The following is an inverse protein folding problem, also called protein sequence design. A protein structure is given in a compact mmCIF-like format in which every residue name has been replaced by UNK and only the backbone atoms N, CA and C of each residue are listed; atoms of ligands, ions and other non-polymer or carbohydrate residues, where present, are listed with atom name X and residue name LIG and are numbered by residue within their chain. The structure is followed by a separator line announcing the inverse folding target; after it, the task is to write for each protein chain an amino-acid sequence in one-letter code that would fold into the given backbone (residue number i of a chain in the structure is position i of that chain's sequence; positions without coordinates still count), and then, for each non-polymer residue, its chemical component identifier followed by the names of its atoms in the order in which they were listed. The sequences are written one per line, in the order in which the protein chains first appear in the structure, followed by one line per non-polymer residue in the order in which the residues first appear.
data_IF_669406508374
#
_entry.id   IF_669406508374
#
_cell.length_a   1.000
_cell.length_b   1.000
_cell.length_c   1.000
_cell.angle_alpha   90.00
_cell.angle_beta   90.00
_cell.angle_gamma   90.00
#
_symmetry.space_group_name_H-M   'P 1'
#
loop_
_entity.id
_entity.type
_entity.pdbx_description
1 polymer ?
#
# COMPACT_ATOMS: atom_id res chain seq x y z
N UNK A 1 -6.81 19.38 2.35
CA UNK A 1 -6.74 18.21 1.83
C UNK A 1 -4.80 18.03 2.46
N UNK A 2 -3.85 18.90 2.95
CA UNK A 2 -2.59 18.06 3.40
C UNK A 2 -2.68 18.03 4.63
N UNK A 3 -3.64 18.58 5.71
CA UNK A 3 -4.05 17.56 7.26
C UNK A 3 -4.76 16.81 7.18
N UNK A 4 -5.51 16.30 6.00
CA UNK A 4 -6.05 14.98 5.74
C UNK A 4 -5.19 13.42 5.62
N UNK A 5 -4.24 14.57 4.73
CA UNK A 5 -2.99 13.93 4.31
C UNK A 5 -1.93 13.01 5.55
N UNK A 6 -1.97 13.93 5.97
CA UNK A 6 -1.16 13.89 7.85
C UNK A 6 -2.05 13.02 8.20
N UNK A 7 -3.20 12.84 8.89
CA UNK A 7 -3.78 12.40 9.35
C UNK A 7 -4.14 11.09 9.01
N UNK A 8 -4.14 10.71 7.77
CA UNK A 8 -3.86 9.52 7.11
C UNK A 8 -2.91 8.88 7.47
N UNK A 9 -1.65 8.76 7.58
CA UNK A 9 -0.88 8.66 8.51
C UNK A 9 -1.00 7.75 9.81
N UNK A 10 -1.80 8.19 10.40
CA UNK A 10 -2.31 7.68 11.74
C UNK A 10 -2.77 5.82 11.02
N UNK A 11 -2.99 5.44 9.89
CA UNK A 11 -2.95 3.76 9.57
C UNK A 11 -2.04 3.20 9.79
N UNK A 12 -0.98 3.68 9.83
CA UNK A 12 0.28 3.13 10.06
C UNK A 12 0.63 2.79 11.46
N UNK A 13 -0.09 3.70 12.35
CA UNK A 13 -0.18 3.38 14.13
C UNK A 13 -0.89 2.05 14.12
N UNK A 14 -2.05 2.34 13.66
CA UNK A 14 -3.26 1.27 13.60
C UNK A 14 -2.88 0.29 13.10
N UNK A 15 -1.75 -0.39 11.67
CA UNK A 15 -1.14 -1.43 11.85
C UNK A 15 -0.30 -2.21 12.92
N UNK A 16 0.71 -0.89 13.75
CA UNK A 16 1.09 -1.34 14.81
C UNK A 16 0.75 -1.52 15.65
N UNK A 17 -0.10 -1.19 16.49
CA UNK A 17 -1.18 -1.91 17.30
C UNK A 17 -2.10 -3.16 17.10
N UNK A 18 -2.52 -3.05 15.87
CA UNK A 18 -2.67 -4.83 15.70
C UNK A 18 -1.97 -6.02 15.22
N UNK A 19 -0.95 -5.79 14.92
CA UNK A 19 0.48 -6.39 15.12
C UNK A 19 0.66 -6.82 16.58
N UNK A 20 0.86 -6.16 17.73
CA UNK A 20 1.27 -6.44 18.90
C UNK A 20 0.11 -7.11 19.85
N UNK A 21 -1.61 -7.19 18.97
CA UNK A 21 -2.95 -8.28 19.05
C UNK A 21 -2.83 -9.40 18.64
N UNK A 22 -2.09 -9.51 17.44
CA UNK A 22 -2.41 -10.55 17.01
C UNK A 22 -1.31 -11.89 17.16
N UNK A 23 0.12 -11.02 18.07
CA UNK A 23 0.36 -11.82 19.12
C UNK A 23 -0.10 -13.24 20.16
N UNK A 24 -1.26 -12.66 19.99
CA UNK A 24 -2.13 -13.26 21.09
C UNK A 24 -3.23 -13.55 20.16
N UNK A 25 -3.65 -13.72 19.50
CA UNK A 25 -4.48 -14.35 18.52
C UNK A 25 -4.16 -15.21 17.43
N UNK A 26 -5.12 -16.48 17.11
CA UNK A 26 -5.06 -17.47 15.80
C UNK A 26 -4.79 -16.80 14.75
N UNK A 27 -4.25 -17.58 13.67
CA UNK A 27 -4.12 -16.81 12.61
C UNK A 27 -5.27 -16.67 11.86
N UNK A 28 -5.30 -15.25 11.14
CA UNK A 28 -6.73 -14.83 10.62
C UNK A 28 -6.83 -15.65 9.38
N UNK A 29 -8.32 -16.23 9.35
CA UNK A 29 -8.53 -17.15 8.25
C UNK A 29 -10.08 -16.51 8.50
N UNK A 30 -10.33 -16.26 7.19
CA UNK A 30 -12.34 -15.77 7.43
C UNK A 30 -13.09 -16.87 7.19
N UNK A 31 -12.79 -18.19 6.42
CA UNK A 31 -13.22 -19.20 7.00
C UNK A 31 -14.16 -19.89 8.19
N UNK A 32 -13.45 -19.13 9.24
CA UNK A 32 -13.64 -19.77 10.76
C UNK A 32 -14.25 -18.78 11.51
N UNK A 33 -15.58 -18.65 11.92
CA UNK A 33 -16.35 -17.79 12.54
C UNK A 33 -15.94 -17.44 13.51
N UNK A 34 -15.30 -18.73 14.66
CA UNK A 34 -14.42 -18.11 15.96
C UNK A 34 -13.22 -17.48 15.84
N UNK A 35 -12.54 -17.70 14.75
CA UNK A 35 -11.35 -17.04 14.88
C UNK A 35 -11.62 -15.47 14.42
N UNK A 36 -12.99 -15.15 13.49
CA UNK A 36 -13.16 -13.75 13.48
C UNK A 36 -13.76 -12.94 14.67
N UNK A 37 -14.70 -13.59 15.16
CA UNK A 37 -15.18 -13.64 16.80
C UNK A 37 -14.15 -12.96 17.46
N UNK A 38 -13.14 -13.98 17.77
CA UNK A 38 -11.95 -13.68 18.68
C UNK A 38 -10.95 -12.32 18.34
N UNK A 39 -10.67 -12.29 17.10
CA UNK A 39 -10.27 -10.81 16.32
C UNK A 39 -11.06 -9.61 16.78
N UNK A 40 -13.01 -9.73 16.54
CA UNK A 40 -13.60 -8.83 16.88
C UNK A 40 -13.65 -8.40 18.07
N UNK A 41 -13.48 -8.94 19.34
CA UNK A 41 -13.63 -9.25 20.70
C UNK A 41 -12.26 -8.82 21.39
N UNK A 42 -10.96 -8.68 20.40
CA UNK A 42 -9.63 -7.65 20.76
C UNK A 42 -10.14 -6.52 20.79
N UNK A 43 -9.52 -5.99 22.04
CA UNK A 43 -9.98 -4.56 22.18
C UNK A 43 -8.58 -3.98 21.42
N UNK A 44 -7.70 -4.48 21.88
CA UNK A 44 -5.99 -3.72 21.20
C UNK A 44 -6.11 -3.69 19.36
N UNK A 45 -6.79 -4.85 18.86
CA UNK A 45 -6.78 -5.24 17.96
C UNK A 45 -8.06 -4.34 16.90
N UNK A 46 -9.25 -4.25 17.89
CA UNK A 46 -10.03 -3.37 17.35
C UNK A 46 -9.84 -1.94 16.89
N UNK A 47 -8.99 -1.51 18.36
CA UNK A 47 -8.52 0.12 18.65
C UNK A 47 -7.69 0.16 17.29
N UNK A 48 -6.61 -1.12 16.78
CA UNK A 48 -6.14 -0.53 15.65
C UNK A 48 -6.91 -0.64 14.55
N UNK A 49 -7.79 -1.48 14.24
CA UNK A 49 -8.43 -1.84 13.53
C UNK A 49 -9.38 -0.12 13.10
N UNK A 50 -9.63 0.65 14.03
CA UNK A 50 -10.08 1.79 14.21
C UNK A 50 -9.53 2.61 13.66
N UNK A 51 -8.01 2.73 14.27
CA UNK A 51 -7.57 3.80 13.68
C UNK A 51 -6.81 3.85 12.31
N UNK A 52 -6.38 2.43 12.05
CA UNK A 52 -6.37 2.34 10.64
C UNK A 52 -7.41 2.55 9.21
N UNK A 53 -8.92 2.29 10.02
CA UNK A 53 -9.78 2.71 8.73
C UNK A 53 -10.30 3.93 9.48
N UNK A 54 -9.71 4.93 10.45
CA UNK A 54 -9.92 6.31 10.41
C UNK A 54 -8.93 6.88 9.38
N UNK A 55 -7.47 6.42 9.43
CA UNK A 55 -6.42 6.77 8.60
C UNK A 55 -6.98 6.30 7.01
N UNK A 56 -7.48 5.28 6.74
CA UNK A 56 -8.12 5.54 5.63
C UNK A 56 -8.79 6.17 4.53
N UNK A 57 -10.01 6.62 6.05
CA UNK A 57 -11.23 7.71 5.50
C UNK A 57 -10.25 9.30 5.33
N UNK A 58 -8.91 9.52 5.92
CA UNK A 58 -8.77 10.45 6.46
C UNK A 58 -7.80 10.27 4.36
N UNK A 59 -7.24 9.49 4.53
CA UNK A 59 -7.01 9.45 2.67
C UNK A 59 -7.84 9.62 2.14
N UNK A 60 -8.76 9.01 2.06
CA UNK A 60 -10.00 9.57 0.63
C UNK A 60 -9.94 10.39 0.51
N UNK A 61 -10.30 11.46 1.72
CA UNK A 61 -10.82 12.62 1.79
C UNK A 61 -9.71 13.75 1.33
N UNK A 62 -8.08 13.14 1.80
CA UNK A 62 -7.29 13.27 1.10
C UNK A 62 -7.16 13.51 -0.64
N UNK A 63 -7.31 12.03 -1.05
CA UNK A 63 -7.39 12.35 -2.73
C UNK A 63 -8.39 12.55 -3.07
N UNK A 64 -9.69 13.37 -2.82
CA UNK A 64 -10.64 14.21 -3.17
C UNK A 64 -10.37 15.73 -3.16
N UNK A 65 -9.02 16.06 -2.43
CA UNK A 65 -8.69 17.51 -2.23
C UNK A 65 -7.25 18.08 -2.78
N UNK A 66 -6.66 16.60 -2.77
CA UNK A 66 -5.30 16.79 -3.23
C UNK A 66 -4.61 16.11 -4.78
N UNK A 67 -3.91 16.57 -5.48
CA UNK A 67 -3.57 16.02 -6.37
C UNK A 67 -2.64 14.48 -5.76
N UNK A 68 -2.65 13.37 -6.15
CA UNK A 68 -2.60 12.12 -6.30
C UNK A 68 -0.99 11.92 -5.90
N UNK A 69 -0.46 12.79 -6.94
CA UNK A 69 1.39 13.68 -6.77
C UNK A 69 1.81 14.36 -5.59
N UNK A 70 0.82 14.26 -4.47
CA UNK A 70 1.27 14.76 -2.99
C UNK A 70 0.94 14.13 -2.62
N UNK A 71 -0.18 13.70 -2.22
CA UNK A 71 -0.88 12.67 -1.18
C UNK A 71 -0.08 11.59 -1.34
N UNK A 72 0.15 10.74 -2.49
CA UNK A 72 1.25 9.54 -2.00
C UNK A 72 2.28 9.51 -1.31
N UNK A 73 3.67 10.87 -1.25
CA UNK A 73 4.52 10.58 -0.53
C UNK A 73 4.31 10.74 0.51
N UNK A 74 3.09 11.63 1.19
CA UNK A 74 2.53 11.92 2.42
C UNK A 74 2.59 10.60 3.04
N UNK A 75 1.50 9.66 2.33
CA UNK A 75 1.03 8.73 3.07
C UNK A 75 2.15 7.10 3.15
N UNK A 76 3.10 7.54 2.20
CA UNK A 76 4.89 6.83 2.31
C UNK A 76 5.17 7.29 3.19
N UNK A 77 5.93 8.61 3.63
CA UNK A 77 5.92 9.40 4.75
C UNK A 77 5.91 8.22 6.02
N UNK A 78 4.42 7.96 6.06
CA UNK A 78 4.00 7.26 7.34
C UNK A 78 4.65 6.13 7.51
N UNK A 79 5.53 5.46 6.55
CA UNK A 79 6.08 4.50 7.32
C UNK A 79 7.38 5.06 8.16
N UNK A 80 7.82 5.94 8.42
CA UNK A 80 8.86 6.50 9.25
C UNK A 80 8.35 6.68 10.21
N UNK A 81 7.14 7.31 10.71
CA UNK A 81 6.09 7.04 11.85
C UNK A 81 5.92 5.61 12.36
N UNK A 82 5.81 4.85 11.10
CA UNK A 82 5.55 3.24 11.83
C UNK A 82 6.87 2.60 12.46
N UNK A 83 8.05 3.31 11.85
CA UNK A 83 9.37 2.65 12.05
C UNK A 83 9.36 3.20 13.55
N UNK A 84 9.23 4.40 13.77
CA UNK A 84 9.31 5.21 15.05
C UNK A 84 8.52 4.44 15.99
N UNK A 85 6.97 3.98 16.01
CA UNK A 85 6.52 3.93 16.59
C UNK A 85 6.48 2.31 17.30
N UNK A 86 7.23 1.56 15.97
CA UNK A 86 7.75 -0.01 16.68
C UNK A 86 8.55 -0.14 17.54
N UNK A 87 9.98 1.06 17.29
CA UNK A 87 10.69 1.09 17.96
C UNK A 87 10.15 1.48 19.31
N UNK A 88 9.69 2.56 19.47
CA UNK A 88 9.52 2.89 21.12
C UNK A 88 8.40 1.91 21.83
N UNK A 89 6.93 2.01 20.78
CA UNK A 89 6.00 0.66 21.31
C UNK A 89 6.09 -0.79 21.62
N UNK A 90 6.54 -1.17 20.25
CA UNK A 90 6.80 -2.35 20.13
C UNK A 90 7.95 -3.29 20.27
N UNK A 91 9.15 -2.17 21.38
CA UNK A 91 10.45 -3.11 21.40
C UNK A 91 11.04 -3.34 20.19
N UNK A 92 10.73 -3.28 18.62
CA UNK A 92 11.61 -3.56 17.60
C UNK A 92 12.93 -3.03 17.75
N UNK A 93 13.73 -3.72 17.79
CA UNK A 93 15.34 -3.14 17.42
C UNK A 93 15.60 -2.82 15.96
N UNK A 94 15.56 -1.52 15.57
CA UNK A 94 16.08 -1.34 14.22
C UNK A 94 17.61 -1.31 14.03
N UNK A 95 18.25 -1.62 13.68
CA UNK A 95 19.84 -1.33 13.46
C UNK A 95 20.15 -0.24 12.39
N UNK A 96 21.16 0.17 12.70
CA UNK A 96 21.85 1.71 11.65
C UNK A 96 21.53 1.26 10.01
N UNK A 97 21.28 0.09 9.66
CA UNK A 97 21.39 0.04 8.16
C UNK A 97 19.89 0.32 7.80
N UNK A 98 19.03 -0.49 8.70
CA UNK A 98 17.47 -0.18 8.61
C UNK A 98 16.94 0.87 8.98
N UNK A 99 17.68 2.02 9.66
CA UNK A 99 17.25 3.35 9.84
C UNK A 99 17.65 4.07 8.77
N UNK A 100 19.11 4.17 8.02
CA UNK A 100 19.39 4.12 6.69
C UNK A 100 18.41 4.20 5.74
N UNK A 101 17.36 2.64 5.43
CA UNK A 101 16.98 2.08 4.43
C UNK A 101 15.57 3.00 4.64
N UNK A 102 14.91 3.14 6.06
CA UNK A 102 14.16 4.16 5.97
C UNK A 102 14.12 6.08 5.52
N UNK A 103 15.12 6.39 5.99
CA UNK A 103 15.70 7.25 5.41
C UNK A 103 15.95 7.50 3.76
N UNK A 104 16.47 6.26 3.13
CA UNK A 104 16.61 6.70 1.66
C UNK A 104 14.77 6.37 1.14
N UNK A 105 14.23 5.87 1.78
CA UNK A 105 13.23 5.25 1.37
C UNK A 105 11.94 6.31 1.35
N UNK A 106 12.24 7.38 2.55
CA UNK A 106 11.59 8.58 2.45
C UNK A 106 11.93 9.77 1.59
N UNK A 107 13.40 9.17 0.99
CA UNK A 107 14.17 10.70 0.38
C UNK A 107 13.41 10.28 -0.99
N UNK A 108 13.56 8.90 -1.01
CA UNK A 108 13.06 7.77 -3.03
C UNK A 108 11.63 8.50 -3.14
N UNK A 109 10.47 8.51 -1.88
CA UNK A 109 9.31 8.95 -2.00
C UNK A 109 9.09 10.46 -2.18
N UNK A 110 9.29 11.01 -1.80
CA UNK A 110 9.92 12.32 -1.61
C UNK A 110 10.41 12.79 -3.24
N UNK A 111 11.07 12.46 -3.87
CA UNK A 111 11.76 12.62 -4.88
C UNK A 111 11.04 12.12 -5.84
N UNK A 112 10.36 11.32 -5.86
CA UNK A 112 9.40 10.62 -7.03
C UNK A 112 8.18 12.02 -6.88
N UNK A 113 7.52 12.05 -5.95
CA UNK A 113 6.77 12.86 -5.32
C UNK A 113 6.92 14.05 -6.16
N UNK A 114 8.25 14.95 -6.07
CA UNK A 114 8.41 16.18 -6.72
C UNK A 114 8.11 16.04 -8.15
N UNK A 115 8.62 14.58 -8.45
CA UNK A 115 8.53 14.61 -10.56
C UNK A 115 6.99 14.44 -11.38
N UNK A 116 6.31 13.97 -9.81
CA UNK A 116 4.43 13.95 -10.81
C UNK A 116 4.39 14.95 -11.40
N UNK A 117 3.82 14.87 -12.35
CA UNK A 117 2.87 16.27 -12.86
C UNK A 117 1.40 16.12 -12.98
N UNK A 118 0.42 17.21 -12.60
CA UNK A 118 -0.41 17.12 -12.57
C UNK A 118 -1.41 16.87 -14.08
N UNK A 119 -2.23 15.12 -14.28
CA UNK A 119 -2.86 15.20 -15.35
C UNK A 119 -3.61 15.92 -15.86
N UNK A 120 -3.57 16.54 -16.78
CA UNK A 120 -5.05 17.39 -17.52
C UNK A 120 -5.85 16.48 -17.62
N UNK A 121 -7.32 16.32 -16.46
CA UNK A 121 -8.42 15.48 -16.92
C UNK A 121 -9.07 15.77 -17.83
N UNK A 122 -9.11 16.71 -18.56
CA UNK A 122 -10.18 17.35 -19.30
C UNK A 122 -9.90 16.57 -20.82
N UNK A 123 -8.34 16.41 -21.07
CA UNK A 123 -8.13 15.84 -22.32
C UNK A 123 -7.90 14.12 -22.02
N UNK A 124 -8.43 13.58 -20.85
CA UNK A 124 -8.65 12.42 -21.15
C UNK A 124 -9.58 11.45 -21.70
N UNK A 125 -9.02 10.73 -22.46
CA UNK A 125 -10.25 9.82 -23.03
C UNK A 125 -10.43 8.41 -21.57
N UNK A 126 -11.74 9.05 -21.25
CA UNK A 126 -12.42 8.11 -20.47
C UNK A 126 -12.84 7.05 -20.44
N UNK A 127 -13.26 6.73 -21.99
CA UNK A 127 -13.76 5.44 -22.03
C UNK A 127 -12.44 4.42 -22.49
N UNK A 128 -11.46 4.55 -22.94
CA UNK A 128 -10.02 3.73 -22.92
C UNK A 128 -9.22 4.06 -21.61
N UNK A 129 -9.25 4.47 -20.66
CA UNK A 129 -9.24 4.82 -19.27
C UNK A 129 -9.77 4.10 -18.55
N UNK A 130 -10.96 3.14 -18.81
CA UNK A 130 -11.97 2.65 -17.86
C UNK A 130 -11.75 1.09 -18.35
N UNK A 131 -11.33 1.07 -19.96
CA UNK A 131 -11.66 -0.02 -20.79
C UNK A 131 -9.86 -0.69 -20.20
N UNK A 132 -8.68 0.06 -19.77
CA UNK A 132 -7.55 -0.17 -19.82
C UNK A 132 -7.60 -0.81 -18.02
N UNK A 133 -8.20 0.25 -17.25
CA UNK A 133 -8.24 0.14 -15.76
C UNK A 133 -9.12 -1.23 -15.73
N UNK A 134 -9.75 -1.52 -16.19
CA UNK A 134 -11.03 -3.06 -15.90
C UNK A 134 -10.11 -4.11 -16.27
N UNK A 135 -9.51 -4.04 -17.35
CA UNK A 135 -8.61 -5.21 -17.94
C UNK A 135 -7.43 -5.63 -16.30
N UNK A 136 -6.44 -4.15 -16.23
CA UNK A 136 -5.77 -4.34 -15.09
C UNK A 136 -6.42 -5.03 -13.96
N UNK A 137 -7.42 -4.75 -13.55
CA UNK A 137 -8.66 -4.94 -12.30
C UNK A 137 -8.65 -6.78 -12.28
N UNK A 138 -8.69 -7.39 -13.54
CA UNK A 138 -9.01 -8.65 -13.78
C UNK A 138 -7.69 -8.95 -13.68
N UNK A 139 -6.89 -8.45 -13.92
CA UNK A 139 -5.43 -9.63 -13.83
C UNK A 139 -5.16 -9.24 -12.36
N UNK A 140 -4.96 -8.61 -11.35
CA UNK A 140 -5.20 -8.48 -9.83
C UNK A 140 -5.29 -9.69 -9.47
N UNK A 141 -6.63 -10.19 -9.57
CA UNK A 141 -7.24 -11.41 -8.91
C UNK A 141 -5.79 -12.60 -8.74
N UNK A 142 -5.63 -12.67 -10.67
CA UNK A 142 -5.00 -13.42 -11.04
C UNK A 142 -3.73 -13.35 -10.37
N UNK A 143 -2.80 -12.58 -10.57
CA UNK A 143 -1.58 -12.24 -9.57
C UNK A 143 -1.58 -12.80 -8.28
N UNK A 144 -2.64 -12.12 -7.95
CA UNK A 144 -2.88 -12.53 -6.09
C UNK A 144 -3.31 -14.15 -5.81
N UNK A 145 -3.57 -14.73 -6.92
CA UNK A 145 -3.65 -16.20 -6.42
C UNK A 145 -2.42 -17.16 -6.74
N UNK A 146 -1.50 -16.37 -7.71
CA UNK A 146 -0.16 -17.45 -7.78
C UNK A 146 1.03 -16.54 -6.78
N UNK A 147 0.59 -15.43 -6.17
CA UNK A 147 1.15 -15.24 -5.02
C UNK A 147 0.61 -16.04 -3.81
N UNK A 148 -0.63 -16.43 -3.75
CA UNK A 148 -1.00 -17.32 -2.74
C UNK A 148 -0.62 -18.26 -2.67
N UNK A 149 -0.62 -19.00 -3.87
CA UNK A 149 0.03 -20.19 -3.75
C UNK A 149 1.64 -20.63 -3.56
N UNK A 150 1.98 -19.63 -3.66
CA UNK A 150 3.34 -19.17 -3.24
C UNK A 150 3.72 -19.28 -1.74
N UNK A 151 2.83 -18.25 -1.12
CA UNK A 151 2.74 -18.07 0.12
C UNK A 151 2.45 -19.48 0.83
N UNK A 152 1.33 -20.00 -0.10
CA UNK A 152 1.06 -21.65 1.33
C UNK A 152 2.46 -22.46 0.96
N UNK A 153 3.20 -22.29 0.02
CA UNK A 153 4.24 -23.16 -0.31
C UNK A 153 5.50 -22.95 0.43
N UNK A 154 5.50 -21.41 1.21
CA UNK A 154 6.84 -20.74 2.05
C UNK A 154 6.50 -21.43 3.42
N UNK A 155 4.84 -21.47 3.66
CA UNK A 155 4.69 -21.55 5.21
C UNK A 155 4.67 -23.03 5.68
N UNK A 156 5.06 -23.75 4.19
CA UNK A 156 5.56 -25.29 4.79
C UNK A 156 6.75 -25.81 5.23
N UNK A 157 7.66 -24.70 5.37
CA UNK A 157 9.19 -24.70 5.61
C UNK A 157 9.33 -23.62 6.80
N UNK A 158 9.94 -23.81 7.68
CA UNK A 158 9.54 -22.83 8.98
C UNK A 158 10.63 -22.10 8.58
N UNK A 159 11.99 -22.57 8.09
CA UNK A 159 13.15 -21.34 7.49
C UNK A 159 12.48 -20.21 6.81
N UNK A 160 11.65 -20.06 6.28
CA UNK A 160 11.07 -19.34 4.90
C UNK A 160 9.91 -18.06 5.44
N UNK A 161 10.30 -17.57 6.98
CA UNK A 161 9.83 -16.66 7.63
C UNK A 161 10.11 -15.24 6.55
N UNK A 162 10.98 -15.07 5.84
CA UNK A 162 11.53 -13.75 5.04
C UNK A 162 10.13 -13.94 4.02
N UNK A 163 10.24 -15.24 3.02
CA UNK A 163 9.46 -15.18 1.83
C UNK A 163 8.17 -14.90 2.42
N UNK A 164 7.38 -15.58 3.43
CA UNK A 164 6.00 -15.08 3.64
C UNK A 164 5.83 -13.48 4.71
N UNK A 165 6.82 -12.65 4.34
CA UNK A 165 6.89 -11.63 5.13
C UNK A 165 6.99 -10.79 3.93
N UNK A 166 7.63 -10.93 3.14
CA UNK A 166 7.56 -10.38 1.38
C UNK A 166 6.58 -10.96 0.58
N UNK A 167 5.89 -11.96 0.78
CA UNK A 167 4.41 -11.99 -0.54
C UNK A 167 3.28 -11.70 0.52
N UNK A 168 3.43 -11.75 1.70
CA UNK A 168 2.23 -11.10 2.48
C UNK A 168 2.43 -9.35 1.99
N UNK A 169 3.21 -9.08 2.36
CA UNK A 169 3.38 -7.66 2.26
C UNK A 169 3.12 -7.12 0.73
N UNK A 170 3.75 -7.49 -0.81
CA UNK A 170 3.51 -7.85 -1.93
C UNK A 170 1.88 -7.72 -2.24
N UNK A 171 1.38 -8.85 -1.72
CA UNK A 171 -0.37 -9.07 -2.04
C UNK A 171 -0.70 -7.87 -1.38
N UNK A 172 -0.55 -7.55 0.04
CA UNK A 172 -1.20 -5.89 0.00
C UNK A 172 -0.73 -5.06 -0.32
N UNK A 173 0.37 -4.91 -0.62
CA UNK A 173 0.70 -3.23 -1.45
C UNK A 173 -0.17 -3.50 -2.75
N UNK A 174 -0.37 -4.85 -3.70
CA UNK A 174 -1.35 -4.71 -4.45
C UNK A 174 -2.94 -4.43 -4.52
N UNK A 175 -2.78 -4.79 -3.46
CA UNK A 175 -4.34 -4.88 -3.09
C UNK A 175 -4.75 -3.01 -3.04
N UNK A 176 -3.59 -2.51 -1.92
CA UNK A 176 -3.56 -1.03 -1.78
C UNK A 176 -3.20 -0.59 -3.15
N UNK A 177 -2.14 -0.74 -4.14
CA UNK A 177 -1.71 0.32 -5.22
C UNK A 177 -3.51 0.03 -6.11
N UNK A 178 -4.08 -1.21 -6.14
CA UNK A 178 -4.60 -1.37 -7.48
C UNK A 178 -6.14 -0.99 -6.72
N UNK A 179 -6.57 -0.97 -5.43
CA UNK A 179 -7.20 -0.15 -5.05
C UNK A 179 -7.64 1.38 -4.80
N UNK A 180 -6.15 1.95 -4.59
CA UNK A 180 -5.90 3.13 -4.18
C UNK A 180 -6.46 3.82 -6.35
N UNK A 181 -6.22 3.11 -7.39
CA UNK A 181 -5.99 4.10 -8.77
C UNK A 181 -7.50 3.73 -8.79
N UNK A 182 -8.41 2.55 -8.69
CA UNK A 182 -9.20 2.48 -8.95
C UNK A 182 -10.22 3.78 -8.20
N UNK A 183 -9.92 4.19 -6.94
CA UNK A 183 -10.73 4.83 -6.28
C UNK A 183 -10.48 6.49 -6.89
N UNK A 184 -9.39 6.73 -6.85
CA UNK A 184 -8.91 7.83 -7.65
C UNK A 184 -9.81 7.98 -8.88
N UNK A 185 -9.52 7.44 -10.04
CA UNK A 185 -10.22 7.52 -11.29
C UNK A 185 -11.84 7.47 -11.40
N UNK A 186 -12.30 6.43 -10.20
CA UNK A 186 -13.65 6.68 -10.00
C UNK A 186 -14.81 7.45 -9.31
N UNK A 187 -13.64 8.00 -8.47
CA UNK A 187 -13.79 9.18 -8.02
C UNK A 187 -13.89 10.96 -8.90
N UNK A 188 -12.85 11.00 -9.08
CA UNK A 188 -12.47 11.77 -10.50
C UNK A 188 -13.16 11.69 -11.96
N UNK A 189 -14.08 10.43 -12.46
CA UNK A 189 -14.69 10.45 -13.20
C UNK A 189 -16.01 10.88 -13.14
N UNK A 190 -16.77 10.65 -11.37
CA UNK A 190 -17.79 11.31 -10.80
C UNK A 190 -17.83 12.68 -10.84
N UNK A 191 -16.39 13.09 -10.24
CA UNK A 191 -16.50 14.79 -9.78
C UNK A 191 -16.53 15.38 -11.43
N UNK A 192 -16.17 15.11 -12.56
CA UNK A 192 -15.90 16.00 -13.78
C UNK A 192 -17.41 15.85 -14.07
N UNK A 193 -18.46 15.87 -13.37
CA UNK A 193 -19.81 16.61 -13.76
C UNK A 193 -20.53 16.02 -15.54
N UNK A 194 -20.05 15.61 -16.17
CA UNK A 194 -20.39 15.38 -17.70
C UNK A 194 -20.46 13.95 -18.05
N UNK A 195 -20.65 12.89 -17.55
CA UNK A 195 -20.06 11.58 -17.56
C UNK A 195 -22.05 11.37 -17.54
N UNK A 196 -21.80 10.35 -19.22
CA UNK A 196 -23.21 9.71 -19.40
C UNK A 196 -23.65 8.66 -18.60
N UNK A 197 -24.93 8.12 -18.17
CA UNK A 197 -25.46 7.66 -17.21
C UNK A 197 -24.83 6.32 -16.95
N UNK A 198 -24.16 5.69 -18.30
CA UNK A 198 -23.12 4.44 -18.20
C UNK A 198 -21.78 4.86 -18.09
N UNK A 199 -21.59 5.77 -17.93
CA UNK A 199 -19.93 5.91 -17.48
C UNK A 199 -20.14 6.22 -16.15
N UNK A 200 -21.10 6.83 -15.55
CA UNK A 200 -21.37 7.01 -13.70
C UNK A 200 -21.26 5.94 -13.27
N UNK A 201 -22.19 4.98 -13.76
CA UNK A 201 -22.23 3.44 -13.51
C UNK A 201 -20.72 2.94 -13.34
N UNK A 202 -20.44 2.59 -14.52
CA UNK A 202 -18.67 2.31 -14.57
C UNK A 202 -18.33 3.07 -13.22
N UNK A 203 -17.77 4.27 -13.17
CA UNK A 203 -17.23 5.06 -12.29
C UNK A 203 -17.76 4.25 -10.99
N UNK A 204 -18.98 4.40 -10.78
CA UNK A 204 -19.29 3.59 -9.30
C UNK A 204 -18.74 1.99 -9.36
N UNK A 205 -18.61 1.44 -10.00
CA UNK A 205 -18.05 0.26 -10.12
C UNK A 205 -16.63 0.16 -9.69
N UNK A 206 -16.21 1.12 -10.36
CA UNK A 206 -14.57 1.39 -9.71
C UNK A 206 -14.17 1.68 -8.22
N UNK A 207 -14.91 2.50 -7.89
CA UNK A 207 -15.23 3.09 -6.66
C UNK A 207 -15.15 2.14 -5.68
N UNK A 208 -16.62 0.95 -6.17
CA UNK A 208 -16.86 -0.13 -5.46
C UNK A 208 -15.82 -1.29 -5.20
N UNK A 209 -15.39 -1.39 -6.40
CA UNK A 209 -14.02 -2.51 -6.77
C UNK A 209 -12.99 -1.90 -5.98
N UNK A 210 -12.22 -0.69 -6.08
CA UNK A 210 -11.56 -0.12 -5.35
C UNK A 210 -11.59 -0.24 -3.95
N UNK A 211 -12.56 -0.10 -3.02
CA UNK A 211 -13.22 0.21 -1.60
C UNK A 211 -12.73 -1.58 -1.52
N UNK A 212 -13.58 -2.29 -2.19
CA UNK A 212 -12.90 -4.09 -1.67
C UNK A 212 -11.55 -4.70 -1.82
N UNK A 213 -10.96 -3.86 -3.22
CA UNK A 213 -9.57 -4.28 -3.12
C UNK A 213 -8.75 -3.66 -1.76
N UNK A 214 -8.80 -2.59 -1.46
CA UNK A 214 -8.30 -2.03 -0.24
C UNK A 214 -8.69 -1.92 1.16
N UNK A 215 -9.82 -3.36 1.31
CA UNK A 215 -10.62 -3.45 2.08
C UNK A 215 -9.83 -4.82 2.71
N UNK A 216 -9.34 -5.45 1.26
CA UNK A 216 -8.56 -7.02 1.84
C UNK A 216 -7.55 -7.19 1.87
N UNK A 217 -6.82 -5.68 1.96
CA UNK A 217 -5.21 -5.71 2.32
C UNK A 217 -5.10 -6.04 3.67
N UNK A 218 -5.54 -5.65 4.84
CA UNK A 218 -5.52 -6.50 6.04
C UNK A 218 -5.59 -7.78 6.33
N UNK A 219 -6.38 -8.63 5.40
CA UNK A 219 -6.02 -9.85 5.47
C UNK A 219 -4.26 -10.61 5.29
N UNK A 220 -3.76 -9.72 4.49
CA UNK A 220 -2.86 -10.25 4.74
C UNK A 220 -2.01 -9.68 5.18
N UNK A 221 -1.58 -8.62 5.08
CA UNK A 221 -1.23 -8.17 6.21
C UNK A 221 -1.07 -8.37 7.81
N UNK A 222 -2.03 -9.02 8.42
CA UNK A 222 -2.66 -9.73 9.24
C UNK A 222 -2.02 -10.97 9.50
N UNK A 223 -1.90 -12.12 8.12
CA UNK A 223 -0.87 -13.01 8.12
C UNK A 223 0.36 -12.48 8.54
N UNK A 224 0.91 -11.88 7.35
CA UNK A 224 2.42 -11.45 7.66
C UNK A 224 2.79 -11.36 8.83
N UNK A 225 2.17 -10.69 9.51
CA UNK A 225 2.37 -10.07 10.94
C UNK A 225 2.29 -11.12 12.23
N UNK A 226 1.59 -12.71 11.90
CA UNK A 226 1.78 -14.05 12.83
C UNK A 226 3.08 -14.17 12.79
N UNK A 227 3.68 -13.95 11.21
CA UNK A 227 4.74 -14.84 11.20
C UNK A 227 6.00 -13.73 11.09
N UNK A 228 6.07 -12.36 10.71
CA UNK A 228 6.95 -11.28 10.86
C UNK A 228 7.01 -10.26 11.27
N UNK A 229 8.00 -9.48 10.95
CA UNK A 229 8.42 -7.80 11.60
C UNK A 229 7.33 -7.03 10.65
N UNK A 230 6.70 -6.55 12.04
CA UNK A 230 5.92 -5.10 10.88
C UNK A 230 6.12 -4.39 10.18
N UNK A 231 7.34 -3.78 10.41
CA UNK A 231 7.99 -2.38 9.99
C UNK A 231 8.26 -3.08 8.45
N UNK A 232 8.95 -4.62 8.57
CA UNK A 232 9.27 -5.08 6.60
C UNK A 232 7.99 -5.40 6.21
N UNK A 233 6.77 -5.67 6.86
CA UNK A 233 6.01 -6.61 5.98
C UNK A 233 4.92 -5.18 5.40
N UNK A 234 5.09 -4.15 5.88
CA UNK A 234 5.09 -2.90 6.24
C UNK A 234 5.33 -2.28 4.85
N UNK A 235 6.69 -1.93 4.92
CA UNK A 235 7.76 -1.52 3.78
C UNK A 235 7.24 -2.45 2.60
N UNK A 236 7.37 -3.34 2.41
CA UNK A 236 7.10 -4.18 1.45
C UNK A 236 5.46 -3.96 0.96
N UNK A 237 4.54 -4.01 2.04
CA UNK A 237 3.44 -3.30 1.30
C UNK A 237 3.29 -1.88 0.60
N UNK A 238 4.06 -0.74 1.52
CA UNK A 238 4.08 0.32 0.64
C UNK A 238 4.84 0.62 -0.39
N UNK A 239 5.93 -0.34 -0.15
CA UNK A 239 6.24 -0.08 -2.08
C UNK A 239 5.69 -0.97 -2.89
N UNK A 240 5.45 -1.96 -2.66
CA UNK A 240 4.59 -2.26 -3.88
C UNK A 240 3.40 -1.82 -3.92
N UNK A 241 2.61 -1.00 -3.71
CA UNK A 241 1.52 -0.30 -3.25
C UNK A 241 2.39 0.98 -4.33
N UNK A 242 3.21 1.65 -4.19
CA UNK A 242 3.76 2.72 -4.93
C UNK A 242 4.34 2.21 -6.51
N UNK A 243 4.50 1.41 -6.44
CA UNK A 243 5.39 0.59 -7.96
C UNK A 243 4.14 -0.07 -8.28
N UNK A 244 3.04 0.33 -7.74
CA UNK A 244 1.91 -0.12 -8.63
C UNK A 244 1.34 0.69 -8.82
N UNK A 245 1.12 2.24 -8.07
CA UNK A 245 0.22 3.63 -8.32
C UNK A 245 1.36 4.14 -9.40
N UNK A 246 2.87 3.91 -9.87
CA UNK A 246 3.06 4.43 -10.84
C UNK A 246 2.66 3.98 -11.90
N UNK A 247 2.97 2.13 -11.92
CA UNK A 247 2.66 1.48 -13.13
C UNK A 247 1.22 1.97 -13.55
N UNK A 248 0.38 2.31 -12.59
CA UNK A 248 -1.18 1.98 -13.13
C UNK A 248 -1.24 3.48 -13.30
N UNK A 249 -0.62 4.72 -12.89
CA UNK A 249 -0.65 5.61 -13.28
C UNK A 249 -0.17 6.14 -14.52
N UNK A 250 0.98 5.35 -15.44
CA UNK A 250 1.70 5.81 -16.85
C UNK A 250 0.89 4.90 -17.29
N UNK A 251 0.66 3.72 -17.52
CA UNK A 251 0.19 2.43 -18.14
C UNK A 251 -1.06 2.49 -18.51
N UNK A 252 -2.01 2.66 -16.70
CA UNK A 252 -3.58 2.71 -17.70
C UNK A 252 -3.62 3.64 -17.32
N UNK A 253 -3.19 5.30 -16.52
CA UNK A 253 -4.07 6.43 -16.45
C UNK A 253 -3.74 7.30 -17.40
N UNK A 254 -2.44 6.98 -17.83
CA UNK A 254 -2.00 7.57 -19.28
C UNK A 254 -1.05 8.86 -18.74
N UNK A 255 -0.79 9.26 -17.49
CA UNK A 255 0.00 9.90 -17.16
C UNK A 255 1.58 10.28 -17.22
N UNK A 256 1.24 11.52 -17.80
CA UNK A 256 2.44 11.67 -18.65
C UNK A 256 3.78 11.35 -17.94
N UNK A 257 4.92 10.82 -18.34
CA UNK A 257 6.37 10.87 -17.73
C UNK A 257 6.64 12.33 -18.36
N UNK A 258 7.52 12.56 -17.63
CA UNK A 258 7.95 13.99 -17.49
C UNK A 258 9.16 14.14 -18.66
N UNK A 259 9.06 15.06 -19.54
CA UNK A 259 9.73 15.43 -20.46
C UNK A 259 11.06 16.16 -20.71
N UNK A 260 11.18 16.93 -19.11
CA UNK A 260 12.30 17.47 -18.20
C UNK A 260 13.02 16.18 -18.03
N UNK A 261 14.29 16.22 -18.64
CA UNK A 261 15.59 15.35 -18.35
C UNK A 261 15.89 15.32 -17.13
N UNK A 262 16.08 16.39 -16.48
CA UNK A 262 16.05 16.55 -15.05
C UNK A 262 15.25 15.43 -13.90
N UNK A 263 14.11 15.93 -14.25
CA UNK A 263 12.86 15.64 -13.62
C UNK A 263 12.59 13.93 -13.76
N UNK A 264 12.84 13.67 -15.02
CA UNK A 264 13.14 12.42 -15.48
C UNK A 264 13.68 11.42 -15.02
N UNK A 265 15.12 11.83 -14.51
CA UNK A 265 16.42 11.10 -14.28
C UNK A 265 15.98 10.99 -12.38
N UNK A 266 14.77 12.16 -12.01
CA UNK A 266 14.62 11.99 -10.34
C UNK A 266 13.69 10.96 -9.79
N UNK A 267 12.52 11.00 -10.97
CA UNK A 267 11.72 9.70 -10.85
C UNK A 267 12.66 8.84 -11.23
N UNK A 268 13.36 7.81 -11.97
CA UNK A 268 14.19 6.86 -12.21
C UNK A 268 14.80 7.00 -10.48
N UNK A 269 15.73 7.32 -10.24
CA UNK A 269 16.42 7.96 -9.42
C UNK A 269 15.49 7.67 -7.96
N UNK A 270 14.27 8.41 -7.87
CA UNK A 270 13.30 7.70 -6.73
C UNK A 270 12.89 6.63 -6.85
N UNK A 271 12.34 5.62 -7.77
CA UNK A 271 12.29 4.45 -7.67
C UNK A 271 13.22 3.39 -7.73
N UNK A 272 14.41 3.66 -7.88
CA UNK A 272 16.26 2.81 -7.80
C UNK A 272 15.77 2.77 -6.62
N UNK A 273 16.29 4.35 -5.86
CA UNK A 273 16.09 4.99 -4.24
C UNK A 273 15.50 3.70 -3.44
N UNK A 274 13.86 3.48 -3.53
CA UNK A 274 13.37 2.94 -2.99
C UNK A 274 13.62 1.32 -3.23
N UNK A 275 13.79 0.95 -4.28
CA UNK A 275 14.37 -0.63 -4.07
C UNK A 275 15.54 -0.95 -3.30
N UNK A 276 16.35 0.09 -3.16
CA UNK A 276 17.77 0.05 -2.33
C UNK A 276 16.74 0.28 -0.77
N UNK A 277 16.31 0.63 -0.27
CA UNK A 277 15.49 0.66 0.88
C UNK A 277 14.87 0.08 0.94
N UNK A 278 14.50 -1.23 0.67
CA UNK A 278 13.61 -2.02 0.63
C UNK A 278 14.87 -3.37 0.87
N UNK A 279 16.07 -3.73 0.03
CA UNK A 279 17.28 -4.31 0.51
C UNK A 279 17.63 -3.93 1.97
N UNK A 280 18.22 -2.72 2.09
CA UNK A 280 18.87 -2.21 3.02
C UNK A 280 17.41 -2.41 4.39
N UNK A 281 16.18 -2.27 4.42
CA UNK A 281 15.54 -2.77 5.64
C UNK A 281 15.37 -4.63 5.89
N UNK A 282 15.92 -5.20 4.86
CA UNK A 282 16.11 -6.85 5.02
C UNK A 282 17.60 -6.95 5.17
N UNK A 283 18.63 -5.95 5.05
CA UNK A 283 20.01 -6.63 5.04
C UNK A 283 20.21 -7.63 6.60
N UNK A 284 19.58 -7.59 7.69
CA UNK A 284 19.67 -7.90 8.54
C UNK A 284 19.41 -9.75 8.58
N UNK A 285 18.29 -10.10 8.14
CA UNK A 285 17.39 -10.82 7.74
C UNK A 285 18.54 -11.27 6.32
N UNK A 286 18.54 -11.10 5.12
CA UNK A 286 19.58 -11.22 4.17
C UNK A 286 20.86 -12.05 4.48
N UNK A 287 21.51 -11.33 5.70
CA UNK A 287 22.92 -11.61 5.78
C UNK A 287 22.47 -13.25 6.82
N UNK A 288 21.81 -13.43 7.71
CA UNK A 288 21.26 -14.95 8.08
C UNK A 288 20.76 -15.81 7.18
N UNK A 289 20.17 -15.44 6.10
CA UNK A 289 20.41 -16.60 5.29
C UNK A 289 21.70 -16.93 4.19
N UNK A 290 22.41 -16.08 4.42
CA UNK A 290 23.66 -15.93 3.45
C UNK A 290 24.96 -16.89 4.98
N UNK A 291 24.83 -16.96 6.09
CA UNK A 291 25.87 -17.43 7.11
C UNK A 291 24.75 -18.90 7.63
#
# INVERSE_FOLDING_TARGET
GILFAILSMSSQIGKGLQKDAVKSLPELTCAKKDVVVAYLTNKRWMLGLVVDLFGAVMGLLSLGTLPISIAQPIFCSGLALLAVFSFFYLGERLGAVEWVGVAVCVGGVTGLALTLEETDWTQVDFGALQLRLGIALLLVPVVLVVLEAAAARAKKEPTNVVAVEVLSGTQAGICIGAGNASLGSGLQSLGLGGATEGAAVLAGCFVVAGIFSTSTHPVFLNRGFSYGRVVLICAYATLVSMLMGVLMGVAVLGEPWPSDPARSMMRIFGIVAIGIAVLLLNAPELRKLAA
#
